data_IF_380257934043
#
_entry.id   IF_380257934043
#
_cell.length_a   1.000
_cell.length_b   1.000
_cell.length_c   1.000
_cell.angle_alpha   90.00
_cell.angle_beta   90.00
_cell.angle_gamma   90.00
#
_symmetry.space_group_name_H-M   'P 1'
#
loop_
_entity.id
_entity.type
_entity.pdbx_description
1 polymer ?
#
# COMPACT_ATOMS: atom_id res chain seq x y z
N UNK A 1 8.99 27.89 -32.63
CA UNK A 1 9.32 27.51 -31.32
C UNK A 1 8.67 28.02 -30.47
N UNK A 2 7.81 27.77 -29.28
CA UNK A 2 7.19 27.59 -28.17
C UNK A 2 8.29 28.80 -27.33
N UNK A 3 7.80 29.89 -26.85
CA UNK A 3 8.56 30.85 -26.26
C UNK A 3 7.18 31.16 -24.78
N UNK A 4 6.98 30.75 -23.69
CA UNK A 4 6.88 31.10 -22.34
C UNK A 4 7.29 32.23 -21.93
N UNK A 5 6.05 32.76 -21.21
CA UNK A 5 6.95 33.80 -20.48
C UNK A 5 6.02 33.85 -18.99
N UNK A 6 7.29 33.45 -17.85
CA UNK A 6 7.07 33.37 -16.40
C UNK A 6 7.47 34.85 -15.81
N UNK A 7 6.51 35.52 -15.29
CA UNK A 7 6.72 36.81 -14.70
C UNK A 7 7.89 37.80 -15.26
N UNK A 8 7.70 37.82 -16.32
CA UNK A 8 8.39 38.74 -17.34
C UNK A 8 9.98 37.97 -17.69
N UNK A 9 10.17 36.25 -17.16
CA UNK A 9 10.96 35.60 -17.94
C UNK A 9 11.25 35.40 -19.07
N UNK A 10 11.56 35.11 -20.19
CA UNK A 10 11.14 34.38 -21.29
C UNK A 10 11.99 33.08 -21.34
N UNK A 11 10.97 32.06 -21.67
CA UNK A 11 11.71 31.04 -21.30
C UNK A 11 11.45 30.20 -23.06
N UNK A 12 11.96 30.31 -23.53
CA UNK A 12 12.18 28.81 -25.00
C UNK A 12 11.77 27.55 -24.72
N UNK A 13 10.58 26.93 -25.28
CA UNK A 13 10.86 25.40 -25.00
C UNK A 13 10.56 24.70 -26.71
N UNK A 14 11.61 24.72 -26.98
CA UNK A 14 11.45 23.99 -28.57
C UNK A 14 11.10 22.34 -28.39
N UNK A 15 11.17 21.89 -27.73
CA UNK A 15 10.39 20.80 -27.83
C UNK A 15 9.11 20.50 -26.97
N UNK A 16 8.40 21.46 -26.98
CA UNK A 16 7.09 21.51 -26.71
C UNK A 16 6.02 20.71 -27.69
N UNK A 17 6.09 20.72 -28.81
CA UNK A 17 5.63 19.70 -29.76
C UNK A 17 5.60 18.31 -29.56
N UNK A 18 6.45 17.89 -28.54
CA UNK A 18 6.28 16.30 -27.84
C UNK A 18 5.31 15.90 -26.72
N UNK A 19 4.95 17.29 -26.30
CA UNK A 19 3.43 17.46 -25.36
C UNK A 19 2.20 16.32 -25.96
N UNK A 20 2.08 16.33 -27.22
CA UNK A 20 1.25 15.75 -27.97
C UNK A 20 1.74 14.37 -28.04
N UNK A 21 1.20 12.95 -27.52
CA UNK A 21 1.83 11.56 -28.07
C UNK A 21 0.94 11.10 -29.03
N UNK A 22 0.21 11.63 -29.38
CA UNK A 22 -0.81 10.85 -30.38
C UNK A 22 -0.45 11.65 -32.00
N UNK A 23 0.74 12.84 -31.72
CA UNK A 23 1.54 13.41 -33.63
C UNK A 23 2.51 12.50 -34.05
N UNK A 24 1.91 12.74 -35.39
CA UNK A 24 3.08 11.97 -35.97
C UNK A 24 4.59 11.85 -35.52
N UNK A 25 4.46 13.24 -35.51
CA UNK A 25 5.95 13.83 -35.19
C UNK A 25 6.48 12.82 -34.10
N UNK A 26 6.06 13.29 -32.67
CA UNK A 26 6.38 12.65 -31.05
C UNK A 26 6.24 11.30 -31.83
N UNK A 27 5.64 10.37 -32.48
CA UNK A 27 5.93 8.96 -32.92
C UNK A 27 6.96 8.83 -33.73
N UNK A 28 7.45 9.37 -34.70
CA UNK A 28 8.47 9.36 -35.28
C UNK A 28 9.74 9.29 -34.77
N UNK A 29 9.76 10.68 -33.56
CA UNK A 29 10.86 10.87 -32.37
C UNK A 29 11.14 9.74 -31.54
N UNK A 30 10.20 8.80 -31.10
CA UNK A 30 10.16 8.02 -30.27
C UNK A 30 10.68 6.80 -30.56
N UNK A 31 10.28 6.62 -32.54
CA UNK A 31 10.70 5.31 -33.48
C UNK A 31 12.07 5.56 -33.30
N UNK A 32 12.68 6.68 -33.69
CA UNK A 32 14.58 7.34 -34.53
C UNK A 32 14.83 6.97 -32.75
N UNK A 33 14.83 7.36 -31.71
CA UNK A 33 15.29 7.28 -30.56
C UNK A 33 15.16 5.85 -30.39
N UNK A 34 14.21 4.59 -30.50
CA UNK A 34 14.65 3.32 -30.27
C UNK A 34 15.36 2.63 -31.17
N UNK A 35 15.28 3.29 -32.21
CA UNK A 35 16.40 2.90 -33.31
C UNK A 35 17.72 3.07 -32.98
N UNK A 36 18.30 3.51 -32.04
CA UNK A 36 19.53 3.98 -31.44
C UNK A 36 19.56 3.41 -30.16
N UNK A 37 18.89 3.56 -29.78
CA UNK A 37 19.11 3.07 -28.35
C UNK A 37 19.04 1.29 -28.29
N UNK A 38 18.10 0.84 -28.85
CA UNK A 38 18.09 -0.56 -29.22
C UNK A 38 19.38 -1.70 -29.38
N UNK A 39 19.68 -1.20 -30.55
CA UNK A 39 21.17 -1.96 -31.15
C UNK A 39 21.98 -1.29 -30.40
N UNK A 40 22.13 -0.61 -29.87
CA UNK A 40 23.06 -0.09 -28.81
C UNK A 40 23.31 -0.73 -27.57
N UNK A 41 21.97 -1.26 -27.11
CA UNK A 41 22.00 -1.84 -25.90
C UNK A 41 22.06 -3.62 -26.16
N UNK A 42 21.29 -3.92 -27.11
CA UNK A 42 21.82 -5.51 -27.69
C UNK A 42 23.48 -5.53 -28.32
N UNK A 43 24.02 -4.60 -28.69
CA UNK A 43 25.28 -4.97 -29.08
C UNK A 43 26.43 -4.94 -27.93
N UNK A 44 25.69 -4.81 -26.59
CA UNK A 44 26.48 -5.38 -25.27
C UNK A 44 26.65 -6.65 -24.95
N UNK A 45 28.34 -7.17 -24.82
CA UNK A 45 28.33 -8.78 -24.91
C UNK A 45 28.07 -9.32 -23.88
N UNK A 46 27.70 -8.74 -23.28
CA UNK A 46 27.01 -9.16 -21.50
C UNK A 46 25.65 -9.28 -21.73
N UNK A 47 25.04 -8.40 -22.14
CA UNK A 47 23.57 -8.38 -21.71
C UNK A 47 22.57 -9.77 -21.83
N UNK A 48 22.86 -11.04 -22.87
CA UNK A 48 22.61 -12.18 -22.78
C UNK A 48 22.84 -12.77 -21.66
N UNK A 49 23.75 -12.88 -21.10
CA UNK A 49 24.67 -13.03 -20.05
C UNK A 49 24.25 -12.70 -18.58
N UNK A 50 24.07 -11.58 -18.45
CA UNK A 50 23.20 -10.55 -17.67
C UNK A 50 21.74 -11.00 -17.85
N UNK A 51 20.90 -11.29 -18.90
CA UNK A 51 19.02 -11.70 -18.73
C UNK A 51 19.15 -13.15 -18.16
N UNK A 52 20.37 -14.09 -18.94
CA UNK A 52 20.17 -15.32 -18.68
C UNK A 52 20.16 -15.51 -16.80
N UNK A 53 21.42 -14.74 -16.38
CA UNK A 53 21.50 -14.87 -15.19
C UNK A 53 20.76 -14.31 -13.43
N UNK A 54 19.93 -13.19 -14.26
CA UNK A 54 19.25 -12.35 -13.71
C UNK A 54 17.97 -12.63 -14.08
N UNK A 55 17.16 -13.98 -14.93
CA UNK A 55 16.26 -14.65 -15.02
C UNK A 55 16.23 -15.99 -14.08
N UNK A 56 17.67 -16.85 -14.04
CA UNK A 56 17.61 -17.74 -12.97
C UNK A 56 17.87 -17.10 -11.62
N UNK A 57 18.16 -16.42 -11.42
CA UNK A 57 18.51 -15.63 -9.86
C UNK A 57 16.92 -15.32 -9.46
N UNK A 58 15.81 -14.76 -10.30
CA UNK A 58 14.54 -14.28 -9.74
C UNK A 58 13.90 -15.38 -10.01
N UNK A 59 14.01 -16.32 -10.11
CA UNK A 59 13.28 -17.91 -10.63
C UNK A 59 13.21 -18.46 -8.94
N UNK A 60 12.64 -17.87 -8.04
CA UNK A 60 12.13 -18.49 -6.68
C UNK A 60 10.79 -18.11 -6.63
N UNK A 61 10.26 -19.14 -5.56
CA UNK A 61 8.71 -18.51 -5.49
C UNK A 61 8.51 -17.55 -4.41
N UNK A 62 7.69 -16.80 -4.40
CA UNK A 62 7.39 -15.29 -3.51
C UNK A 62 5.81 -15.77 -3.35
N UNK A 63 5.95 -15.46 -2.04
CA UNK A 63 4.45 -15.18 -1.26
C UNK A 63 4.47 -14.01 -0.59
N UNK A 64 3.40 -13.46 -0.81
CA UNK A 64 2.83 -12.13 0.29
C UNK A 64 2.48 -13.12 1.83
N UNK A 65 2.08 -12.20 2.50
CA UNK A 65 1.40 -12.31 4.24
C UNK A 65 0.18 -13.09 3.88
N UNK A 66 0.07 -14.79 5.04
CA UNK A 66 -1.42 -14.83 4.59
C UNK A 66 -2.47 -13.68 5.17
N UNK A 67 -3.29 -13.70 4.73
CA UNK A 67 -4.53 -12.56 5.60
C UNK A 67 -6.14 -13.60 5.68
N UNK A 68 -6.60 -13.15 6.85
CA UNK A 68 -7.63 -13.94 7.18
C UNK A 68 -9.10 -12.54 6.65
N UNK A 69 -10.06 -13.32 6.24
CA UNK A 69 -11.37 -13.15 5.48
C UNK A 69 -12.77 -13.77 6.01
N UNK A 70 -13.35 -13.02 6.57
CA UNK A 70 -14.62 -14.48 7.13
C UNK A 70 -13.80 -15.79 7.59
N UNK A 71 -14.00 -16.93 7.02
CA UNK A 71 -13.33 -18.29 7.15
C UNK A 71 -11.97 -18.52 6.50
N UNK A 72 -11.91 -17.94 5.67
CA UNK A 72 -10.81 -18.45 5.03
C UNK A 72 -9.56 -17.29 5.05
N UNK A 73 -8.65 -17.86 4.72
CA UNK A 73 -6.91 -17.27 4.22
C UNK A 73 -6.79 -16.81 2.45
N UNK A 74 -5.96 -16.02 2.37
CA UNK A 74 -5.76 -15.50 1.24
C UNK A 74 -4.45 -15.35 1.29
N UNK A 75 -3.53 -15.59 -0.09
CA UNK A 75 -2.57 -14.97 -0.49
C UNK A 75 -2.12 -15.10 -1.95
N UNK A 76 -0.99 -14.04 -2.07
CA UNK A 76 -0.51 -14.06 -3.50
C UNK A 76 0.82 -15.00 -3.41
N UNK A 77 1.07 -15.72 -4.50
CA UNK A 77 2.16 -16.66 -4.58
C UNK A 77 1.97 -16.16 -6.43
N UNK A 78 3.77 -16.42 -6.86
CA UNK A 78 4.13 -16.45 -7.82
C UNK A 78 5.42 -17.78 -7.63
N UNK A 79 5.24 -18.32 -8.66
CA UNK A 79 6.58 -19.91 -8.96
C UNK A 79 7.55 -19.59 -9.14
N UNK A 80 7.44 -18.12 -9.59
CA UNK A 80 9.29 -17.91 -10.02
C UNK A 80 8.91 -16.61 -10.81
N UNK A 81 8.82 -16.97 -12.43
CA UNK A 81 9.15 -16.36 -13.78
C UNK A 81 7.42 -16.04 -13.94
N UNK A 82 6.13 -16.32 -13.67
CA UNK A 82 5.40 -15.87 -13.54
C UNK A 82 5.21 -14.38 -13.63
N UNK A 83 4.48 -13.65 -15.01
CA UNK A 83 4.10 -12.44 -15.24
C UNK A 83 3.81 -11.45 -14.56
N UNK A 84 2.55 -12.07 -13.58
CA UNK A 84 1.34 -11.34 -12.69
C UNK A 84 1.38 -12.43 -11.62
N UNK A 85 1.52 -12.27 -10.13
CA UNK A 85 1.31 -13.21 -9.12
C UNK A 85 -0.28 -13.28 -9.00
N UNK A 86 -0.16 -14.77 -8.75
CA UNK A 86 -1.74 -15.29 -8.36
C UNK A 86 -2.51 -15.24 -6.92
N UNK A 87 -3.79 -14.60 -6.83
CA UNK A 87 -4.67 -14.90 -5.54
C UNK A 87 -4.45 -16.24 -5.42
N UNK A 88 -4.55 -17.04 -4.37
CA UNK A 88 -4.98 -18.11 -4.06
C UNK A 88 -5.72 -17.63 -2.56
N UNK A 89 -6.51 -18.86 -2.35
CA UNK A 89 -7.52 -19.54 -1.08
C UNK A 89 -7.63 -20.54 -0.40
N UNK A 90 -7.30 -20.45 0.84
CA UNK A 90 -7.78 -21.82 1.44
C UNK A 90 -8.50 -21.48 2.89
N UNK A 91 -9.13 -23.05 2.66
CA UNK A 91 -9.93 -22.53 3.94
C UNK A 91 -9.78 -22.61 5.51
N UNK A 92 -8.23 -23.18 5.74
CA UNK A 92 -7.42 -23.18 7.06
C UNK A 92 -6.16 -23.22 6.23
N UNK A 93 -4.97 -22.64 7.53
CA UNK A 93 -3.28 -22.76 7.42
C UNK A 93 -2.89 -23.65 6.59
N UNK A 94 -3.53 -25.09 7.26
CA UNK A 94 -3.25 -26.42 6.87
C UNK A 94 -3.60 -26.87 5.94
N UNK A 95 -4.94 -26.32 5.06
CA UNK A 95 -5.74 -26.58 3.99
C UNK A 95 -4.90 -26.38 2.44
N UNK A 96 -5.73 -27.59 1.46
CA UNK A 96 -5.01 -27.47 0.35
C UNK A 96 -5.12 -25.95 -0.08
N UNK A 97 -4.70 -25.45 -0.77
CA UNK A 97 -4.92 -23.70 -1.78
C UNK A 97 -5.83 -24.19 -3.00
N UNK A 98 -6.33 -23.14 -3.69
CA UNK A 98 -6.55 -22.98 -4.65
C UNK A 98 -6.76 -21.84 -5.26
N UNK A 99 -6.52 -21.78 -6.62
CA UNK A 99 -6.22 -20.74 -7.21
C UNK A 99 -7.59 -19.81 -6.91
N UNK A 100 -7.53 -18.60 -6.66
CA UNK A 100 -8.90 -18.01 -6.87
C UNK A 100 -8.93 -16.64 -8.10
N UNK A 101 -7.91 -16.04 -8.05
CA UNK A 101 -8.00 -14.85 -9.05
C UNK A 101 -6.67 -14.82 -10.04
N UNK A 102 -6.30 -15.34 -11.14
CA UNK A 102 -4.73 -15.43 -11.67
C UNK A 102 -5.07 -14.23 -12.86
N UNK A 103 -4.52 -12.99 -12.55
CA UNK A 103 -4.45 -11.59 -13.86
C UNK A 103 -3.38 -12.43 -14.85
N UNK A 104 -2.81 -13.60 -14.78
CA UNK A 104 -2.10 -14.34 -16.30
C UNK A 104 -2.80 -14.35 -17.25
N UNK A 105 -3.80 -15.38 -17.39
CA UNK A 105 -5.49 -15.14 -18.37
C UNK A 105 -5.76 -14.21 -18.93
N UNK A 106 -5.50 -12.85 -18.01
CA UNK A 106 -6.36 -12.03 -18.62
C UNK A 106 -5.67 -11.18 -19.84
N UNK A 107 -4.37 -11.40 -20.13
CA UNK A 107 -3.59 -10.55 -21.32
C UNK A 107 -2.62 -11.71 -22.09
N UNK A 108 -2.05 -11.91 -22.94
CA UNK A 108 -1.10 -12.95 -23.42
C UNK A 108 0.12 -12.38 -23.04
N UNK A 109 0.28 -11.52 -23.07
CA UNK A 109 1.80 -10.64 -22.41
C UNK A 109 1.87 -10.39 -20.81
N UNK A 110 0.91 -10.95 -20.04
CA UNK A 110 0.94 -10.55 -18.80
C UNK A 110 1.08 -8.75 -18.61
N UNK A 111 0.24 -7.82 -19.17
CA UNK A 111 0.10 -6.12 -18.80
C UNK A 111 -1.03 -6.01 -18.31
N UNK A 112 -2.12 -7.14 -18.33
CA UNK A 112 -3.27 -6.94 -17.23
C UNK A 112 -2.54 -7.18 -15.85
N UNK A 113 -2.42 -6.18 -14.60
CA UNK A 113 -2.31 -6.27 -13.36
C UNK A 113 -3.38 -5.87 -12.52
N UNK A 114 -3.25 -6.69 -10.76
CA UNK A 114 -4.23 -6.13 -10.24
C UNK A 114 -3.55 -4.64 -9.59
N UNK A 115 -4.70 -3.77 -9.53
CA UNK A 115 -4.48 -2.59 -9.02
C UNK A 115 -5.79 -2.04 -8.01
N UNK A 116 -5.62 -2.59 -6.42
CA UNK A 116 -6.14 -2.48 -5.55
C UNK A 116 -7.05 -3.36 -5.46
N UNK A 117 -7.51 -4.20 -4.34
CA UNK A 117 -8.29 -4.79 -3.97
C UNK A 117 -9.06 -4.42 -2.72
N UNK A 118 -10.55 -4.88 -2.17
CA UNK A 118 -11.40 -4.86 -1.23
C UNK A 118 -12.19 -6.25 -0.90
N UNK A 119 -12.05 -7.07 -0.09
CA UNK A 119 -13.34 -7.78 0.54
C UNK A 119 -14.60 -7.19 1.52
N UNK A 120 -15.66 -7.47 1.11
CA UNK A 120 -16.63 -7.19 2.11
C UNK A 120 -16.71 -7.87 3.65
N UNK A 121 -17.04 -7.40 4.63
CA UNK A 121 -16.41 -7.02 5.74
C UNK A 121 -16.57 -8.64 6.11
N UNK A 122 -17.93 -10.00 5.80
CA UNK A 122 -18.02 -11.07 6.27
C UNK A 122 -17.21 -11.99 5.35
N UNK A 123 -16.61 -11.64 4.61
CA UNK A 123 -15.49 -11.60 3.75
C UNK A 123 -16.08 -12.78 2.37
N UNK A 124 -17.77 -12.72 2.04
CA UNK A 124 -18.42 -13.20 0.63
C UNK A 124 -18.31 -12.57 -0.03
N UNK A 125 -17.71 -11.22 -0.89
CA UNK A 125 -17.73 -10.64 -1.62
C UNK A 125 -16.13 -9.97 -1.91
N UNK A 126 -15.64 -9.58 -3.13
CA UNK A 126 -14.23 -9.57 -3.46
C UNK A 126 -14.57 -8.81 -4.64
N UNK A 127 -14.16 -7.54 -4.36
CA UNK A 127 -13.48 -6.16 -5.09
C UNK A 127 -12.29 -6.13 -5.57
N UNK A 128 -11.95 -6.12 -7.20
CA UNK A 128 -10.64 -5.81 -7.43
C UNK A 128 -10.58 -4.69 -8.80
N UNK A 129 -9.32 -4.03 -8.44
CA UNK A 129 -9.44 -3.04 -9.99
C UNK A 129 -8.33 -3.67 -10.70
N UNK A 130 -8.47 -3.56 -12.09
CA UNK A 130 -7.49 -3.87 -12.77
C UNK A 130 -6.99 -2.75 -13.88
N UNK A 131 -6.03 -2.86 -13.82
CA UNK A 131 -5.43 -1.43 -14.41
C UNK A 131 -4.56 -2.22 -16.09
N UNK A 132 -4.91 -2.03 -17.11
CA UNK A 132 -4.10 -2.02 -18.58
C UNK A 132 -2.67 -2.03 -18.79
N UNK A 133 -2.00 -1.74 -19.52
CA UNK A 133 -0.69 -1.83 -19.75
C UNK A 133 0.23 -0.49 -18.91
N UNK A 134 0.33 -0.67 -17.43
CA UNK A 134 0.68 -0.01 -16.69
C UNK A 134 0.03 1.45 -16.35
N UNK A 135 -1.54 1.26 -17.09
CA UNK A 135 -2.14 2.70 -16.35
C UNK A 135 -2.28 2.67 -15.31
N UNK A 136 -2.44 4.16 -14.51
CA UNK A 136 -3.25 4.40 -13.60
C UNK A 136 -4.91 4.58 -13.84
N UNK A 137 -5.68 4.46 -14.62
CA UNK A 137 -6.81 3.91 -14.61
C UNK A 137 -6.86 2.46 -14.14
N UNK A 138 -8.26 2.64 -13.80
CA UNK A 138 -8.67 0.91 -12.82
C UNK A 138 -9.89 0.91 -13.67
N UNK A 139 -10.33 -0.62 -13.80
CA UNK A 139 -11.62 -1.02 -13.77
C UNK A 139 -12.12 -1.77 -12.58
N UNK A 140 -12.75 -1.94 -11.57
CA UNK A 140 -13.17 -2.10 -10.62
C UNK A 140 -14.47 -3.96 -11.14
N UNK A 141 -14.13 -4.63 -10.82
CA UNK A 141 -14.57 -6.10 -10.89
C UNK A 141 -14.84 -6.40 -9.59
N UNK A 142 -15.86 -7.51 -9.28
CA UNK A 142 -16.41 -7.94 -8.48
C UNK A 142 -16.54 -9.58 -8.59
N UNK A 143 -16.83 -9.88 -7.64
CA UNK A 143 -16.84 -11.77 -7.72
C UNK A 143 -17.20 -11.94 -6.02
N UNK A 144 -17.80 -13.16 -5.91
CA UNK A 144 -18.62 -14.01 -5.04
C UNK A 144 -17.43 -15.23 -4.62
N UNK A 145 -16.59 -14.76 -3.34
CA UNK A 145 -15.68 -15.59 -2.74
C UNK A 145 -15.93 -17.02 -2.87
N UNK A 146 -17.47 -17.42 -2.41
CA UNK A 146 -17.77 -18.44 -2.63
C UNK A 146 -17.82 -19.31 -4.15
N UNK A 147 -17.12 -20.39 -4.43
CA UNK A 147 -16.62 -20.39 -5.96
C UNK A 147 -15.84 -19.97 -6.90
N UNK A 148 -15.72 -18.83 -6.22
CA UNK A 148 -14.74 -17.61 -7.70
C UNK A 148 -15.45 -17.33 -8.63
N UNK A 149 -16.75 -16.92 -8.23
CA UNK A 149 -17.79 -16.58 -9.11
C UNK A 149 -17.82 -15.01 -9.70
N UNK A 150 -17.35 -14.84 -11.30
CA UNK A 150 -17.49 -13.45 -11.10
C UNK A 150 -19.51 -12.73 -11.24
N UNK A 151 -19.15 -11.62 -10.69
CA UNK A 151 -20.04 -10.79 -10.89
C UNK A 151 -20.06 -9.70 -12.17
N UNK A 152 -21.76 -9.12 -11.95
CA UNK A 152 -21.75 -8.35 -13.43
C UNK A 152 -21.37 -7.04 -13.61
N UNK A 153 -21.44 -6.74 -12.12
CA UNK A 153 -20.80 -5.17 -11.82
C UNK A 153 -19.57 -4.82 -12.45
N UNK A 154 -19.35 -3.93 -13.16
CA UNK A 154 -18.16 -3.03 -13.68
C UNK A 154 -18.38 -1.63 -13.49
N UNK A 155 -17.23 -1.21 -12.79
CA UNK A 155 -17.01 0.17 -12.37
C UNK A 155 -15.73 0.83 -13.37
N UNK A 156 -16.38 2.05 -13.99
CA UNK A 156 -15.18 2.81 -15.09
C UNK A 156 -14.39 3.57 -14.45
N UNK A 157 -13.50 4.30 -15.23
CA UNK A 157 -13.42 5.35 -15.25
C UNK A 157 -12.70 5.89 -13.47
N UNK A 158 -12.19 5.02 -12.74
CA UNK A 158 -11.67 4.32 -11.10
C UNK A 158 -10.17 5.21 -11.98
N UNK A 159 -9.54 6.17 -10.49
CA UNK A 159 -8.27 6.10 -10.60
C UNK A 159 -7.93 6.99 -9.60
N UNK A 160 -7.15 6.48 -9.03
CA UNK A 160 -6.23 6.92 -7.13
C UNK A 160 -7.42 6.80 -6.21
N UNK A 161 -8.44 5.58 -6.56
CA UNK A 161 -9.51 5.33 -5.66
C UNK A 161 -9.17 4.43 -4.00
N UNK A 162 -9.97 4.67 -3.37
CA UNK A 162 -10.94 3.62 -2.18
C UNK A 162 -11.48 2.45 -2.80
N UNK A 163 -11.49 1.62 -1.95
CA UNK A 163 -12.37 0.37 -2.02
C UNK A 163 -13.00 0.11 -0.55
N UNK A 164 -13.98 0.63 -0.13
CA UNK A 164 -14.59 0.82 1.21
C UNK A 164 -15.97 0.27 1.36
N UNK A 165 -16.09 -1.19 1.63
CA UNK A 165 -17.48 -1.87 1.79
C UNK A 165 -18.57 -1.44 3.01
N UNK A 166 -19.42 -0.90 2.61
CA UNK A 166 -19.97 -1.09 4.11
C UNK A 166 -20.40 -2.53 4.86
N UNK A 167 -20.52 -2.43 6.48
CA UNK A 167 -20.59 -3.53 6.87
C UNK A 167 -21.78 -4.50 6.77
N UNK A 168 -22.81 -3.83 6.20
CA UNK A 168 -24.13 -4.45 5.84
C UNK A 168 -23.81 -4.99 4.48
N UNK A 169 -22.45 -5.13 3.88
CA UNK A 169 -22.13 -5.78 2.44
C UNK A 169 -23.52 -5.69 1.57
N UNK A 170 -23.76 -4.37 1.45
CA UNK A 170 -25.04 -3.57 -0.22
C UNK A 170 -23.87 -3.11 -0.90
N UNK A 171 -22.76 -2.37 -0.90
CA UNK A 171 -21.84 -1.75 -1.43
C UNK A 171 -20.43 -1.69 -1.04
N UNK A 172 -20.04 -0.56 -1.95
CA UNK A 172 -18.45 0.21 -1.63
C UNK A 172 -18.31 1.05 -1.88
N UNK A 173 -17.66 2.15 -1.18
CA UNK A 173 -17.32 3.33 -1.52
C UNK A 173 -16.17 3.34 -2.69
N UNK A 174 -16.19 4.14 -3.36
CA UNK A 174 -14.96 3.92 -4.14
C UNK A 174 -14.80 5.59 -5.09
N UNK A 175 -13.71 5.96 -5.54
CA UNK A 175 -13.62 7.28 -6.20
C UNK A 175 -13.65 7.16 -7.78
N UNK A 176 -14.42 8.01 -8.67
CA UNK A 176 -14.28 7.93 -10.59
C UNK A 176 -14.25 10.02 -11.09
N UNK A 177 -13.79 9.54 -11.91
CA UNK A 177 -13.45 10.70 -12.75
C UNK A 177 -14.87 10.68 -13.63
N UNK A 178 -14.99 12.08 -13.64
CA UNK A 178 -16.17 12.74 -14.88
C UNK A 178 -15.92 12.60 -16.37
N UNK A 179 -16.47 11.91 -17.14
CA UNK A 179 -16.31 11.92 -18.28
C UNK A 179 -15.39 12.77 -19.31
N UNK A 180 -14.40 13.38 -19.86
CA UNK A 180 -13.63 14.09 -20.09
C UNK A 180 -13.29 14.12 -21.68
N UNK A 181 -13.04 15.05 -22.12
CA UNK A 181 -13.21 14.99 -24.05
C UNK A 181 -11.55 14.70 -24.04
N UNK A 182 -10.80 14.16 -24.71
CA UNK A 182 -9.55 13.72 -25.00
C UNK A 182 -9.09 12.15 -23.80
N UNK A 183 -7.77 11.84 -24.05
CA UNK A 183 -6.50 11.22 -23.10
C UNK A 183 -6.16 12.02 -22.45
N UNK A 184 -5.77 13.29 -22.09
CA UNK A 184 -5.16 13.42 -21.55
C UNK A 184 -5.61 13.52 -19.89
N UNK A 185 -5.03 12.85 -18.95
CA UNK A 185 -5.60 13.10 -17.38
C UNK A 185 -5.88 14.86 -16.73
N UNK A 186 -6.92 14.80 -16.51
CA UNK A 186 -7.52 15.95 -15.70
C UNK A 186 -7.54 15.61 -13.93
N UNK A 187 -6.90 15.88 -13.24
CA UNK A 187 -6.80 15.69 -12.14
C UNK A 187 -8.07 16.44 -10.95
N UNK A 188 -9.35 15.83 -11.85
CA UNK A 188 -10.58 16.46 -11.16
C UNK A 188 -11.45 15.61 -10.69
N UNK A 189 -11.12 14.98 -9.82
CA UNK A 189 -11.82 13.51 -8.98
C UNK A 189 -13.46 14.42 -8.38
N UNK A 190 -14.63 13.27 -8.64
CA UNK A 190 -15.70 13.37 -8.41
C UNK A 190 -15.97 12.46 -6.80
N UNK A 191 -16.32 12.40 -6.83
CA UNK A 191 -17.05 12.00 -4.93
C UNK A 191 -18.67 12.29 -5.09
N UNK A 192 -19.40 11.61 -5.10
CA UNK A 192 -20.43 11.54 -5.97
C UNK A 192 -21.56 12.16 -4.17
N UNK A 193 -20.95 11.15 -3.22
CA UNK A 193 -21.36 11.36 -1.71
C UNK A 193 -20.67 13.00 -0.98
N UNK A 194 -19.71 13.18 -1.95
CA UNK A 194 -19.45 14.88 -1.01
C UNK A 194 -19.53 16.14 -2.23
N UNK A 195 -19.39 17.23 -1.42
CA UNK A 195 -19.66 18.34 -2.08
C UNK A 195 -18.51 19.58 -2.12
N UNK A 196 -17.52 18.64 -1.79
CA UNK A 196 -16.05 19.17 -1.39
C UNK A 196 -15.14 19.89 -3.28
N UNK A 197 -14.69 20.44 -3.44
CA UNK A 197 -13.78 20.92 -4.31
C UNK A 197 -13.17 19.84 -5.47
N UNK A 198 -13.32 19.47 -6.88
CA UNK A 198 -12.67 18.78 -7.81
C UNK A 198 -11.72 18.19 -7.33
N UNK A 199 -10.34 19.24 -7.04
CA UNK A 199 -9.12 19.17 -6.76
C UNK A 199 -8.83 18.13 -5.73
N UNK A 200 -8.78 17.74 -5.16
CA UNK A 200 -8.90 16.96 -4.00
C UNK A 200 -9.10 15.36 -3.95
N UNK A 201 -8.24 14.66 -3.57
CA UNK A 201 -8.37 13.15 -3.28
C UNK A 201 -9.14 12.85 -1.59
N UNK A 202 -9.90 11.87 -2.28
CA UNK A 202 -11.13 11.53 -1.33
C UNK A 202 -11.13 10.14 -0.85
N UNK A 203 -9.84 9.77 -0.21
CA UNK A 203 -9.91 8.33 -0.14
C UNK A 203 -10.86 8.02 1.46
N UNK A 204 -11.99 7.70 1.33
CA UNK A 204 -12.85 6.55 2.47
C UNK A 204 -12.59 5.76 2.90
N UNK A 205 -12.74 5.12 3.72
CA UNK A 205 -12.45 4.16 4.85
C UNK A 205 -13.94 4.03 5.84
N UNK A 206 -14.46 2.41 6.19
CA UNK A 206 -15.14 2.63 7.58
C UNK A 206 -14.35 2.41 8.61
N UNK A 207 -15.21 2.72 9.72
CA UNK A 207 -14.63 2.40 11.12
C UNK A 207 -14.73 0.83 11.00
N UNK A 208 -13.96 0.53 12.31
CA UNK A 208 -13.69 -1.28 12.43
C UNK A 208 -15.48 -1.83 12.82
N UNK A 209 -16.14 -0.67 13.74
CA UNK A 209 -17.27 -1.07 14.02
C UNK A 209 -18.92 -0.96 12.99
N UNK A 210 -17.85 -0.41 11.63
CA UNK A 210 -18.70 -0.35 10.32
C UNK A 210 -20.22 1.11 10.40
N UNK A 211 -20.00 1.69 11.67
CA UNK A 211 -21.38 2.85 11.82
C UNK A 211 -20.54 4.28 11.15
N UNK A 212 -19.37 4.22 11.21
CA UNK A 212 -18.77 5.97 10.79
C UNK A 212 -17.89 5.63 9.26
N UNK A 213 -18.29 6.44 8.42
CA UNK A 213 -17.65 6.90 7.11
C UNK A 213 -16.68 7.65 7.52
N UNK A 214 -15.09 7.58 7.35
CA UNK A 214 -14.12 8.63 7.48
C UNK A 214 -13.97 8.78 6.18
N UNK A 215 -13.21 10.17 5.87
CA UNK A 215 -13.14 10.99 4.64
C UNK A 215 -11.72 11.49 4.92
N UNK A 216 -10.82 11.06 4.40
CA UNK A 216 -9.62 12.10 4.70
C UNK A 216 -9.47 13.16 3.06
N UNK A 217 -9.07 14.00 3.25
CA UNK A 217 -9.56 14.89 2.32
C UNK A 217 -7.95 15.20 1.81
N UNK A 218 -7.28 14.90 0.61
CA UNK A 218 -5.53 15.57 0.40
C UNK A 218 -5.99 16.19 -0.82
N UNK A 219 -4.77 17.41 -0.70
CA UNK A 219 -4.36 18.50 -1.54
C UNK A 219 -2.80 18.13 -1.69
N UNK A 220 -2.46 17.52 -2.66
CA UNK A 220 -1.18 17.27 -3.12
C UNK A 220 -0.58 15.68 -2.44
N UNK A 221 0.94 15.93 -2.22
CA UNK A 221 1.39 14.68 -1.62
C UNK A 221 2.22 14.64 -0.06
N UNK A 222 1.84 15.90 0.11
CA UNK A 222 2.35 16.63 1.81
C UNK A 222 1.73 15.63 2.35
N UNK A 223 2.25 14.92 3.60
CA UNK A 223 1.35 14.44 4.51
C UNK A 223 0.69 14.88 5.69
N UNK A 224 -0.58 15.31 4.81
CA UNK A 224 -1.74 16.10 5.65
C UNK A 224 -2.54 16.09 4.92
N UNK A 225 -3.82 15.86 5.49
CA UNK A 225 -4.99 15.46 5.37
C UNK A 225 -6.51 16.28 6.27
N UNK A 226 -7.65 16.84 5.78
CA UNK A 226 -8.86 17.07 6.36
C UNK A 226 -8.77 15.72 6.70
N UNK A 227 -10.16 15.43 8.04
CA UNK A 227 -10.87 14.37 8.22
C UNK A 227 -11.99 14.88 8.81
N UNK A 228 -12.60 14.43 7.91
CA UNK A 228 -14.91 14.52 7.97
C UNK A 228 -14.85 12.94 8.13
N UNK A 229 -16.10 13.19 8.98
CA UNK A 229 -16.65 11.82 9.32
C UNK A 229 -18.28 11.75 8.90
N UNK A 230 -19.32 10.45 8.75
CA UNK A 230 -20.25 10.57 9.13
C UNK A 230 -20.61 9.24 9.90
N UNK A 231 -21.50 9.71 10.41
CA UNK A 231 -22.40 8.96 11.10
C UNK A 231 -23.60 7.73 10.86
N UNK A 232 -23.46 6.87 10.03
CA UNK A 232 -24.36 6.09 9.19
C UNK A 232 -25.58 5.72 9.81
N UNK A 233 -25.79 5.83 11.03
CA UNK A 233 -26.85 5.52 11.95
C UNK A 233 -27.67 6.79 11.59
N UNK A 234 -27.14 7.69 11.47
CA UNK A 234 -28.02 9.06 11.75
C UNK A 234 -28.30 9.36 9.94
N UNK A 235 -27.96 8.28 8.75
CA UNK A 235 -28.89 8.90 7.63
C UNK A 235 -30.14 7.50 7.55
N UNK A 236 -31.24 8.42 7.94
CA UNK A 236 -32.42 8.04 8.14
C UNK A 236 -32.64 6.91 7.16
N UNK A 237 -32.62 7.17 6.06
CA UNK A 237 -32.81 6.27 4.53
C UNK A 237 -31.87 5.49 4.54
N UNK A 238 -30.81 5.41 4.78
CA UNK A 238 -29.55 4.95 4.29
C UNK A 238 -28.91 5.60 3.33
N UNK A 239 -27.64 5.05 2.91
CA UNK A 239 -27.05 5.85 1.68
C UNK A 239 -27.97 6.73 0.62
N UNK A 240 -28.42 7.57 -0.03
CA UNK A 240 -29.20 8.31 -0.71
C UNK A 240 -28.92 9.12 -1.66
N UNK A 241 -27.14 9.67 -1.57
CA UNK A 241 -26.94 11.38 -1.84
C UNK A 241 -25.77 11.70 -0.65
N UNK A 242 -25.51 12.67 -1.01
CA UNK A 242 -24.52 13.55 -0.15
C UNK A 242 -24.27 13.56 1.00
N UNK A 243 -23.70 12.64 2.01
CA UNK A 243 -23.19 12.34 3.59
C UNK A 243 -23.93 13.48 4.44
N UNK A 244 -23.99 13.43 5.55
CA UNK A 244 -24.30 14.57 6.45
C UNK A 244 -22.55 14.36 7.32
N UNK A 245 -21.89 15.48 6.25
CA UNK A 245 -20.67 15.11 6.71
C UNK A 245 -20.49 16.24 8.47
N UNK A 246 -19.98 15.53 9.36
CA UNK A 246 -19.45 16.30 10.34
C UNK A 246 -17.71 16.62 10.20
N UNK A 247 -17.34 17.88 9.82
CA UNK A 247 -15.90 18.50 9.70
C UNK A 247 -15.05 18.50 11.07
N UNK A 248 -14.01 16.98 11.08
CA UNK A 248 -13.74 17.07 12.90
C UNK A 248 -12.48 18.22 12.62
N UNK A 249 -11.81 17.90 11.10
CA UNK A 249 -10.93 18.89 11.28
C UNK A 249 -11.26 19.09 9.51
N UNK A 250 -10.72 20.21 9.88
CA UNK A 250 -10.92 21.26 8.42
C UNK A 250 -9.89 22.41 7.94
N UNK A 251 -8.79 21.90 8.22
CA UNK A 251 -7.30 22.70 7.43
C UNK A 251 -6.73 21.53 7.58
N UNK A 252 -5.23 21.80 6.55
CA UNK A 252 -4.79 20.92 6.15
C UNK A 252 -3.14 21.26 6.88
N UNK A 253 -3.46 20.73 8.88
CA UNK A 253 -1.83 21.57 9.06
C UNK A 253 -1.07 20.38 9.86
N UNK A 254 -1.71 19.19 10.06
CA UNK A 254 -1.61 17.64 9.90
C UNK A 254 -1.74 16.70 9.14
N UNK A 255 -1.69 15.33 9.26
CA UNK A 255 -1.93 13.78 8.80
C UNK A 255 -2.90 13.56 10.07
N UNK A 256 -4.11 12.61 10.01
CA UNK A 256 -4.74 11.97 10.96
C UNK A 256 -5.28 10.76 9.75
N UNK A 257 -4.39 9.86 9.95
CA UNK A 257 -4.92 8.62 9.82
C UNK A 257 -5.06 7.49 10.76
N UNK A 258 -6.25 7.11 10.52
CA UNK A 258 -7.44 5.96 11.17
C UNK A 258 -6.59 4.72 11.35
N UNK A 259 -6.62 4.40 12.77
CA UNK A 259 -6.06 3.16 13.48
C UNK A 259 -7.10 2.18 14.03
N UNK A 260 -7.70 2.74 14.80
CA UNK A 260 -8.85 1.76 15.12
C UNK A 260 -10.38 2.74 15.98
N UNK A 261 -11.13 2.68 16.89
CA UNK A 261 -12.20 3.39 17.39
C UNK A 261 -12.66 2.13 18.35
N UNK A 262 -12.77 2.78 19.97
CA UNK A 262 -13.79 2.59 20.66
C UNK A 262 -14.77 3.27 20.53
N UNK A 263 -16.17 2.88 20.16
CA UNK A 263 -17.52 3.79 20.44
C UNK A 263 -17.13 5.15 19.65
N UNK A 264 -17.11 6.02 20.36
CA UNK A 264 -16.88 7.29 19.75
C UNK A 264 -15.35 8.15 19.95
N UNK A 265 -14.28 7.29 20.51
CA UNK A 265 -13.17 7.34 20.75
C UNK A 265 -12.28 6.62 19.68
N UNK A 266 -11.62 7.53 18.82
CA UNK A 266 -11.19 7.48 17.57
C UNK A 266 -9.12 7.53 17.58
N UNK A 267 -9.12 6.77 17.41
CA UNK A 267 -7.32 6.54 17.46
C UNK A 267 -6.80 6.66 15.60
N UNK A 268 -5.64 7.73 16.29
CA UNK A 268 -5.13 8.48 14.85
C UNK A 268 -3.56 8.09 14.75
N UNK A 269 -2.88 8.02 13.84
CA UNK A 269 -1.50 8.25 13.94
C UNK A 269 -1.56 9.33 13.24
N UNK A 270 -0.71 10.92 13.59
CA UNK A 270 -0.79 12.42 13.33
C UNK A 270 0.61 12.42 13.51
N UNK A 271 1.10 13.68 12.65
CA UNK A 271 2.04 14.58 12.61
C UNK A 271 2.07 15.83 13.40
N UNK A 272 0.84 15.95 13.81
CA UNK A 272 0.18 17.51 14.60
C UNK A 272 1.02 17.93 15.36
N UNK A 273 2.25 18.73 15.18
CA UNK A 273 2.91 19.26 16.34
C UNK A 273 3.86 18.41 16.82
N UNK A 274 3.91 17.16 15.96
CA UNK A 274 5.33 15.69 16.04
C UNK A 274 6.08 15.20 14.74
N UNK A 275 6.67 15.73 14.26
CA UNK A 275 7.31 15.29 13.22
C UNK A 275 7.82 14.15 12.47
N UNK A 276 8.34 13.32 13.57
CA UNK A 276 8.04 11.89 13.65
C UNK A 276 7.08 11.08 14.27
N UNK A 277 5.96 11.62 14.23
CA UNK A 277 4.64 10.91 14.22
C UNK A 277 4.15 10.37 15.96
N UNK A 278 3.45 10.26 16.27
CA UNK A 278 2.88 9.90 17.57
C UNK A 278 1.14 8.98 17.49
N UNK A 279 0.38 8.68 18.37
CA UNK A 279 -0.40 8.12 18.03
C UNK A 279 -1.45 9.57 19.17
N UNK A 280 -2.68 9.76 18.74
CA UNK A 280 -3.92 10.67 19.25
C UNK A 280 -5.12 9.41 19.48
N UNK A 281 -5.71 9.92 20.69
CA UNK A 281 -7.15 9.72 20.75
C UNK A 281 -8.27 10.92 20.61
N UNK A 282 -9.24 10.90 19.89
CA UNK A 282 -10.14 12.20 19.84
C UNK A 282 -11.42 11.45 19.85
N UNK A 283 -12.44 11.91 20.90
CA UNK A 283 -13.68 11.47 21.05
C UNK A 283 -14.43 12.72 20.04
N UNK A 284 -14.88 11.91 19.57
CA UNK A 284 -16.03 12.72 18.72
C UNK A 284 -17.39 13.39 19.17
N UNK A 285 -17.44 13.13 20.87
CA UNK A 285 -18.53 13.47 21.36
C UNK A 285 -18.12 14.99 22.13
N UNK A 286 -16.77 14.68 21.88
CA UNK A 286 -15.75 15.88 22.78
C UNK A 286 -14.22 16.38 21.79
N UNK A 287 -14.53 16.65 20.29
CA UNK A 287 -13.44 16.63 19.61
C UNK A 287 -12.54 17.84 19.73
N UNK A 288 -12.91 18.97 20.84
CA UNK A 288 -11.91 20.15 20.70
C UNK A 288 -10.04 19.72 21.31
N UNK A 289 -9.22 20.19 20.29
CA UNK A 289 -7.88 19.84 20.24
C UNK A 289 -7.23 19.76 21.75
N UNK A 290 -7.46 20.84 22.15
CA UNK A 290 -7.29 20.40 24.00
C UNK A 290 -7.78 20.05 24.19
N UNK A 291 -8.66 18.80 24.32
CA UNK A 291 -8.91 17.49 24.81
C UNK A 291 -8.56 16.48 24.19
N UNK A 292 -7.63 16.15 23.29
CA UNK A 292 -7.29 15.23 22.42
C UNK A 292 -6.24 14.94 23.56
N UNK A 293 -6.29 13.25 23.69
CA UNK A 293 -5.31 12.67 24.11
C UNK A 293 -4.04 11.74 23.33
N UNK A 294 -2.97 12.37 23.95
CA UNK A 294 -1.68 11.27 23.64
C UNK A 294 -1.62 9.73 23.91
N UNK A 295 -1.71 8.90 23.13
CA UNK A 295 -1.75 7.43 23.29
C UNK A 295 -0.23 7.14 23.49
N UNK A 296 0.51 7.39 22.31
CA UNK A 296 2.02 6.90 21.94
C UNK A 296 2.52 8.41 21.45
N UNK A 297 3.12 8.67 22.57
CA UNK A 297 4.25 10.01 22.20
C UNK A 297 4.70 9.71 21.50
N UNK A 298 5.17 11.22 20.74
CA UNK A 298 6.71 10.88 19.71
C UNK A 298 7.53 10.36 20.15
N UNK A 299 8.23 9.60 19.00
CA UNK A 299 10.23 9.19 19.87
C UNK A 299 10.68 10.47 19.35
N UNK A 300 11.89 10.91 20.10
CA UNK A 300 12.52 11.50 19.85
C UNK A 300 13.39 11.52 18.35
N UNK A 301 13.46 10.42 17.79
CA UNK A 301 14.37 9.92 17.21
C UNK A 301 14.04 9.59 15.66
N UNK A 302 13.04 7.94 16.04
CA UNK A 302 12.53 6.91 15.45
C UNK A 302 11.22 7.49 14.52
N UNK A 303 10.66 7.10 13.56
CA UNK A 303 9.76 7.94 12.91
C UNK A 303 8.85 6.39 12.74
N UNK A 304 7.37 6.85 13.63
CA UNK A 304 6.56 6.17 13.13
C UNK A 304 5.90 5.84 11.85
N UNK A 305 6.37 4.74 11.45
CA UNK A 305 5.42 5.02 9.66
C UNK A 305 4.40 4.11 9.36
N UNK A 306 3.34 3.27 10.21
CA UNK A 306 2.40 2.90 10.37
C UNK A 306 2.13 2.02 11.99
N UNK A 307 0.72 2.13 11.82
CA UNK A 307 0.45 1.42 13.28
C UNK A 307 -1.33 0.31 12.85
N UNK A 308 -1.29 -0.62 13.13
CA UNK A 308 -2.34 -1.32 12.75
C UNK A 308 -3.11 -1.77 13.89
N UNK A 309 -4.24 -1.84 14.32
CA UNK A 309 -4.80 -2.77 15.11
C UNK A 309 -5.56 -4.01 15.27
N UNK A 310 -5.03 -5.18 16.14
CA UNK A 310 -5.36 -6.66 15.85
C UNK A 310 -5.81 -7.31 17.46
N UNK A 311 -6.49 -8.04 17.41
CA UNK A 311 -6.76 -8.83 18.32
C UNK A 311 -7.85 -7.84 19.59
N UNK A 312 -8.57 -6.99 19.01
CA UNK A 312 -9.75 -5.82 19.36
C UNK A 312 -8.62 -4.89 20.25
N UNK A 313 -7.47 -5.40 20.84
CA UNK A 313 -7.23 -4.09 21.82
C UNK A 313 -5.33 -3.88 22.04
N UNK A 314 -4.62 -5.04 20.61
CA UNK A 314 -3.54 -4.44 20.69
C UNK A 314 -3.04 -3.37 19.34
N UNK A 315 -1.99 -2.61 19.55
CA UNK A 315 -1.53 -2.06 18.86
C UNK A 315 -0.41 -2.23 17.72
N UNK A 316 -0.06 -2.96 16.77
CA UNK A 316 1.23 -3.29 15.94
C UNK A 316 2.20 -1.95 15.67
N UNK A 317 2.91 -1.58 16.13
CA UNK A 317 3.82 -0.28 15.77
C UNK A 317 4.96 -0.49 14.54
N UNK A 318 5.24 -0.20 13.73
CA UNK A 318 6.75 -0.21 13.20
C UNK A 318 7.34 1.11 12.99
N UNK A 319 8.00 0.87 13.43
CA UNK A 319 8.80 1.88 13.19
C UNK A 319 10.85 2.11 12.03
N UNK A 320 10.90 3.41 11.87
CA UNK A 320 12.22 3.40 11.32
C UNK A 320 13.35 4.35 12.04
N UNK A 321 14.17 2.89 12.26
CA UNK A 321 15.08 3.83 13.24
C UNK A 321 16.63 3.61 12.50
N UNK A 322 16.80 4.89 12.07
CA UNK A 322 18.17 4.69 11.21
C UNK A 322 17.94 4.00 10.02
N UNK A 323 16.64 4.18 9.01
CA UNK A 323 16.89 3.86 8.04
C UNK A 323 16.27 1.86 8.13
N UNK A 324 15.95 1.43 9.48
CA UNK A 324 15.94 -0.14 9.62
C UNK A 324 14.84 0.00 9.71
N UNK A 325 13.59 -1.16 9.77
CA UNK A 325 12.22 -1.57 10.67
C UNK A 325 12.82 -1.88 12.14
N UNK A 326 11.77 -1.55 12.88
CA UNK A 326 11.46 -2.21 14.42
C UNK A 326 9.87 -2.51 14.59
N UNK A 327 9.87 -3.72 14.92
CA UNK A 327 8.26 -3.64 15.33
C UNK A 327 8.04 -4.27 16.77
N UNK A 328 6.65 -3.18 17.23
CA UNK A 328 6.59 -3.55 18.26
C UNK A 328 4.84 -3.49 18.44
N UNK A 329 4.37 -4.64 19.60
CA UNK A 329 3.12 -4.50 20.00
C UNK A 329 3.09 -3.47 21.43
N UNK A 330 1.96 -2.57 21.20
CA UNK A 330 1.26 -2.03 22.09
C UNK A 330 -0.08 -2.17 22.85
N UNK A 331 -0.18 -1.97 24.18
CA UNK A 331 -2.16 -2.07 24.78
C UNK A 331 -2.68 -0.37 24.05
N UNK A 332 -3.65 -1.21 23.62
CA UNK A 332 -4.63 -0.03 22.86
C UNK A 332 -4.98 0.95 24.03
N UNK A 333 -5.38 0.51 25.15
CA UNK A 333 -6.09 1.35 26.50
C UNK A 333 -5.16 2.57 27.02
N UNK A 334 -3.74 1.60 27.20
CA UNK A 334 -2.81 2.83 27.84
C UNK A 334 -1.76 2.83 27.03
N UNK A 335 -1.76 2.59 25.37
CA UNK A 335 0.15 2.96 24.92
C UNK A 335 0.92 2.28 25.58
N UNK A 336 0.75 1.50 26.38
CA UNK A 336 2.17 0.51 26.69
C UNK A 336 2.56 -0.43 26.04
N UNK A 337 4.28 0.05 25.61
CA UNK A 337 5.30 -1.18 24.93
C UNK A 337 5.07 -2.94 25.94
N UNK A 338 4.42 -3.69 25.30
CA UNK A 338 4.11 -4.91 25.96
C UNK A 338 4.99 -5.98 25.08
N UNK A 339 5.58 -5.71 23.68
CA UNK A 339 6.72 -7.10 23.25
C UNK A 339 7.55 -6.21 22.22
N UNK A 340 8.70 -6.26 21.65
CA UNK A 340 9.22 -5.56 20.24
C UNK A 340 9.82 -7.17 19.95
N UNK A 341 9.41 -7.45 18.48
CA UNK A 341 9.33 -8.69 17.67
C UNK A 341 10.95 -8.01 17.24
N UNK A 342 11.83 -8.90 17.29
CA UNK A 342 13.39 -9.78 17.09
C UNK A 342 12.97 -9.56 15.43
N UNK A 343 13.65 -7.97 15.05
CA UNK A 343 14.02 -8.05 13.40
C UNK A 343 16.07 -8.05 12.90
N UNK A 344 15.83 -8.67 12.01
CA UNK A 344 17.72 -8.38 11.88
C UNK A 344 18.06 -6.62 10.79
N UNK A 345 18.90 -6.64 10.08
CA UNK A 345 18.64 -5.25 9.39
C UNK A 345 17.70 -5.42 8.21
N UNK A 346 16.77 -4.38 7.86
CA UNK A 346 16.09 -4.54 6.68
C UNK A 346 15.05 -3.75 6.86
N UNK A 347 13.79 -4.40 6.22
CA UNK A 347 12.14 -3.60 6.18
C UNK A 347 11.16 -4.70 6.25
N UNK A 348 10.00 -4.45 7.04
CA UNK A 348 8.77 -4.89 6.97
C UNK A 348 8.20 -4.31 5.45
N UNK A 349 7.65 -5.02 5.01
CA UNK A 349 7.11 -5.15 3.04
C UNK A 349 5.73 -5.49 2.69
N UNK A 350 5.00 -6.22 4.26
CA UNK A 350 3.78 -7.07 4.44
C UNK A 350 3.39 -6.95 5.67
N UNK A 351 2.07 -6.85 5.77
CA UNK A 351 1.21 -7.19 7.18
C UNK A 351 0.02 -7.27 6.71
N UNK A 352 -0.39 -8.32 7.86
CA UNK A 352 -1.77 -8.57 7.89
C UNK A 352 -2.05 -9.07 9.53
N UNK A 353 -2.97 -8.30 9.71
CA UNK A 353 -3.70 -8.77 11.23
C UNK A 353 -4.97 -7.39 11.07
N UNK A 354 -5.93 -8.17 11.13
CA UNK A 354 -7.76 -6.61 11.54
C UNK A 354 -7.40 -6.78 13.02
N UNK A 355 -8.18 -5.44 13.48
CA UNK A 355 -8.67 -5.68 14.72
C UNK A 355 -9.79 -7.20 15.33
N UNK A 356 -10.56 -7.64 14.21
CA UNK A 356 -11.36 -8.88 14.65
C UNK A 356 -10.21 -9.97 14.45
N UNK A 357 -8.92 -10.21 13.90
CA UNK A 357 -7.80 -11.50 13.95
C UNK A 357 -7.01 -11.47 15.14
N UNK A 358 -6.88 -12.88 15.50
CA UNK A 358 -5.81 -13.17 16.76
C UNK A 358 -4.54 -13.17 16.66
N UNK A 359 -4.41 -13.18 15.29
CA UNK A 359 -3.30 -13.37 14.93
C UNK A 359 -2.28 -12.67 13.84
N UNK A 360 -1.21 -12.49 13.62
CA UNK A 360 -0.55 -11.36 12.52
C UNK A 360 0.65 -12.40 11.90
N UNK A 361 0.19 -11.90 10.27
CA UNK A 361 1.69 -12.14 9.63
C UNK A 361 2.51 -10.99 9.40
N UNK A 362 3.78 -10.90 9.24
CA UNK A 362 4.61 -9.99 8.61
C UNK A 362 5.86 -10.06 7.90
N UNK A 363 6.02 -9.83 7.04
CA UNK A 363 6.81 -10.24 5.30
C UNK A 363 8.12 -8.76 5.62
N UNK A 364 9.40 -9.95 6.21
CA UNK A 364 10.55 -8.73 6.26
C UNK A 364 11.28 -9.03 4.78
N UNK A 365 12.08 -7.98 4.75
CA UNK A 365 13.81 -8.41 3.35
C UNK A 365 14.30 -7.66 3.60
N UNK A 366 15.78 -7.70 3.55
CA UNK A 366 16.82 -7.09 3.40
C UNK A 366 17.57 -7.53 1.98
N UNK A 367 18.90 -6.75 2.11
CA UNK A 367 19.54 -6.68 0.75
C UNK A 367 20.24 -7.93 0.06
N UNK A 368 20.34 -9.32 1.29
CA UNK A 368 20.69 -10.66 1.14
C UNK A 368 19.73 -11.64 1.61
N UNK A 369 18.05 -11.29 2.22
CA UNK A 369 16.95 -11.54 2.30
C UNK A 369 15.90 -11.54 1.80
N UNK A 370 15.59 -12.42 0.78
CA UNK A 370 14.77 -12.23 -0.53
C UNK A 370 13.20 -11.75 0.12
N UNK A 371 12.94 -12.47 1.28
CA UNK A 371 11.53 -12.74 2.29
C UNK A 371 11.33 -13.86 2.76
N UNK A 372 11.26 -13.53 4.14
CA UNK A 372 11.13 -14.40 5.31
C UNK A 372 10.10 -14.19 5.98
N UNK A 373 8.32 -14.80 5.75
CA UNK A 373 6.91 -14.60 6.54
C UNK A 373 7.16 -14.75 7.85
N UNK A 374 6.59 -14.13 9.10
CA UNK A 374 6.62 -14.25 10.16
C UNK A 374 4.86 -14.31 10.68
N UNK A 375 4.63 -15.44 11.67
CA UNK A 375 3.62 -15.85 11.96
C UNK A 375 3.57 -15.61 13.58
N UNK A 376 2.73 -15.05 14.29
CA UNK A 376 2.38 -14.86 15.37
C UNK A 376 0.93 -14.93 15.85
N UNK A 377 0.52 -16.06 16.68
CA UNK A 377 -0.42 -16.18 17.37
C UNK A 377 -0.74 -15.21 18.47
N UNK A 378 -1.36 -14.24 18.43
CA UNK A 378 -1.64 -13.43 19.48
C UNK A 378 -2.36 -13.95 20.46
N UNK A 379 -3.01 -15.16 20.51
CA UNK A 379 -3.63 -15.52 22.11
C UNK A 379 -3.04 -16.53 23.15
N UNK A 380 -1.82 -16.12 22.69
CA UNK A 380 -1.02 -17.14 23.97
C UNK A 380 -0.44 -16.10 24.74
N UNK A 381 -0.06 -16.75 26.22
CA UNK A 381 0.18 -15.81 27.09
C UNK A 381 1.55 -15.17 26.90
N UNK A 382 2.11 -16.30 26.44
CA UNK A 382 4.08 -16.20 25.49
C UNK A 382 3.99 -15.79 23.96
N UNK A 383 4.06 -14.59 23.43
CA UNK A 383 3.94 -14.76 22.14
C UNK A 383 5.37 -14.83 21.69
N UNK A 384 5.29 -15.76 20.46
CA UNK A 384 6.57 -16.12 19.85
C UNK A 384 6.56 -15.75 18.55
N UNK A 385 6.76 -15.09 18.13
CA UNK A 385 6.64 -15.11 16.16
C UNK A 385 7.58 -16.17 15.60
N UNK A 386 7.04 -16.73 14.77
CA UNK A 386 7.76 -17.79 14.32
C UNK A 386 7.79 -17.97 12.73
N UNK A 387 9.57 -18.16 11.93
CA UNK A 387 8.91 -18.21 10.71
C UNK A 387 7.74 -19.43 9.83
N UNK A 388 6.94 -18.78 9.61
CA UNK A 388 5.92 -18.83 8.77
C UNK A 388 6.25 -19.74 6.89
N UNK A 389 7.41 -18.81 6.56
CA UNK A 389 7.65 -19.18 5.50
C UNK A 389 8.81 -18.20 4.90
N UNK A 390 9.79 -19.17 4.33
CA UNK A 390 11.48 -18.82 4.11
C UNK A 390 11.45 -19.07 2.95
N UNK A 391 12.40 -18.05 2.25
CA UNK A 391 12.70 -18.69 0.91
C UNK A 391 13.87 -18.10 0.60
N UNK A 392 14.71 -18.68 -0.14
CA UNK A 392 16.28 -18.54 -0.39
C UNK A 392 16.16 -18.76 -2.27
N UNK A 393 17.25 -17.89 -2.22
CA UNK A 393 17.40 -17.62 -3.91
C UNK A 393 19.12 -18.76 -4.25
N UNK A 394 18.94 -19.65 -5.12
CA UNK A 394 19.41 -20.74 -5.33
C UNK A 394 20.58 -20.01 -5.91
N UNK A 395 21.97 -20.12 -5.34
CA UNK A 395 23.00 -19.90 -6.14
C UNK A 395 23.65 -18.23 -5.22
N UNK A 396 23.03 -17.91 -4.48
CA UNK A 396 23.52 -16.91 -3.76
C UNK A 396 24.20 -17.31 -2.38
N UNK A 397 25.07 -17.01 -2.16
CA UNK A 397 25.46 -17.74 -0.09
C UNK A 397 25.33 -16.35 0.15
N UNK A 398 24.92 -16.03 0.84
CA UNK A 398 25.04 -14.32 1.98
C UNK A 398 26.12 -14.01 2.51
N UNK A 399 26.72 -15.17 3.20
CA UNK A 399 27.94 -15.11 3.50
C UNK A 399 29.31 -14.69 2.87
N UNK A 400 28.88 -14.53 1.41
CA UNK A 400 30.01 -14.09 0.65
C UNK A 400 30.25 -12.58 0.67
N UNK A 401 29.15 -11.85 1.25
CA UNK A 401 28.61 -10.82 1.09
C UNK A 401 28.54 -9.89 2.92
N UNK A 402 28.38 -8.26 3.17
CA UNK A 402 28.33 -7.72 3.81
C UNK A 402 27.66 -6.85 3.87
N UNK A 403 26.67 -6.30 4.37
CA UNK A 403 25.88 -5.04 4.29
C UNK A 403 26.68 -3.88 5.68
N UNK A 404 26.99 -2.55 5.02
CA UNK A 404 27.47 -1.86 6.52
C UNK A 404 26.86 -0.25 6.19
N UNK A 405 26.06 -0.18 7.22
CA UNK A 405 25.79 1.86 7.19
C UNK A 405 26.48 2.33 8.04
N UNK A 406 26.94 3.40 7.30
CA UNK A 406 27.50 4.75 7.51
C UNK A 406 26.52 5.63 8.93
N UNK A 407 27.71 5.56 9.87
CA UNK A 407 26.49 6.43 11.05
C UNK A 407 26.56 7.82 10.79
N UNK A 408 27.19 8.73 9.97
CA UNK A 408 27.14 10.16 9.76
C UNK A 408 25.77 10.09 8.56
N UNK A 409 25.59 9.67 7.55
CA UNK A 409 25.02 9.96 6.55
C UNK A 409 24.41 8.33 6.35
N UNK A 410 22.62 8.35 6.34
CA UNK A 410 22.23 7.14 6.23
C UNK A 410 23.14 6.41 4.94
N UNK A 411 23.94 5.67 4.57
CA UNK A 411 24.23 5.56 3.24
C UNK A 411 24.28 3.90 3.58
N UNK A 412 23.71 2.89 2.87
CA UNK A 412 23.96 1.32 2.69
C UNK A 412 25.13 1.09 1.88
N UNK A 413 25.97 0.04 2.12
CA UNK A 413 26.99 -0.26 1.07
C UNK A 413 26.46 -1.88 1.22
N UNK A 414 26.43 -2.36 0.13
CA UNK A 414 26.53 -4.32 0.17
C UNK A 414 27.76 -4.57 -0.88
N UNK A 415 28.84 -5.24 0.05
CA UNK A 415 29.79 -5.55 -1.19
C UNK A 415 30.39 -6.79 -0.92
N UNK A 416 31.05 -7.94 -1.55
CA UNK A 416 31.52 -9.34 -1.08
C UNK A 416 32.75 -8.96 -0.52
N UNK A 417 32.82 -9.74 0.62
CA UNK A 417 33.68 -10.26 1.56
C UNK A 417 35.12 -10.13 0.91
N UNK A 418 35.29 -11.38 -0.06
CA UNK A 418 36.50 -11.99 -0.14
C UNK A 418 37.09 -10.97 -1.13
N UNK A 419 36.49 -9.39 -1.81
CA UNK A 419 37.11 -8.79 -2.41
C UNK A 419 38.37 -7.67 -1.75
N UNK A 420 38.01 -7.99 -0.15
CA UNK A 420 38.76 -7.10 0.89
C UNK A 420 40.20 -7.99 0.74
N UNK A 421 40.25 -9.24 0.74
CA UNK A 421 41.54 -9.92 0.71
C UNK A 421 42.32 -9.75 0.05
N UNK A 422 42.65 -9.35 -1.07
CA UNK A 422 43.00 -8.77 -2.34
C UNK A 422 43.53 -7.78 -2.42
N UNK A 423 42.86 -6.86 -1.74
CA UNK A 423 43.76 -5.37 -1.58
C UNK A 423 44.70 -4.70 -0.56
N UNK A 424 44.89 -5.88 0.90
CA UNK A 424 45.66 -6.16 1.48
C UNK A 424 47.01 -6.76 1.10
N UNK A 425 46.83 -7.60 0.26
CA UNK A 425 48.42 -8.30 -0.47
C UNK A 425 48.83 -7.42 -1.68
N UNK A 426 48.80 -6.03 -1.48
CA UNK A 426 49.67 -5.26 -2.82
C UNK A 426 50.39 -4.49 -1.90
#
# INVERSE_FOLDING_TARGET
>A
MTVQDYHGHKIPDPYAWLEDPDSEQTKAFVEAQNKITVPFLEQCPIRGLYKERMTELYDYPKYSCHFKKGKRYFYFYNTGLQNQRVLYVQDSLEGEARVFLDPNILSDDGTVALRGYAFSEDGEYFAYGLSASGSDWVTIKFMKVDGAKELPDVLERVKFSCMAWTHDGKGMFYNSYPQQDGKSDVLSQKNIFSSAPALFLFPSQLSDDGRYVLLSIREGCDPVNRLWYCDLQQESNGITGILKWVKLIDNFEGEYDYVTNEGTVFTFKTNRHSPNYRLINIDFTDPEESKWKVLVPEHEKDVLEWVACVRSNFLVLCYLHDVKNTLQLHDLATGALLKTFPLEVGSIVGYSGQKKDTEIFYQFTSFLSPGIIYHCDLTKEELEPRVFREVTVKGIDASDYQTVQSANWPLVLLENIRTHLFTECL
#
